data_IF_973702514617
#
_entry.id   IF_973702514617
#
_cell.length_a   1.000
_cell.length_b   1.000
_cell.length_c   1.000
_cell.angle_alpha   90.00
_cell.angle_beta   90.00
_cell.angle_gamma   90.00
#
_symmetry.space_group_name_H-M   'P 1'
#
loop_
_entity.id
_entity.type
_entity.pdbx_description
1 polymer ?
#
# COMPACT_ATOMS: atom_id res chain seq x y z
N UNK A 1 -0.44 -16.80 -9.12
CA UNK A 1 -0.94 -17.44 -7.74
C UNK A 1 -2.20 -16.50 -6.97
N UNK A 2 -2.21 -15.23 -7.44
CA UNK A 2 -2.77 -14.11 -6.29
C UNK A 2 -4.67 -14.35 -6.12
N UNK A 3 -5.14 -14.70 -7.48
CA UNK A 3 -6.55 -14.72 -7.26
C UNK A 3 -6.96 -15.89 -8.06
N UNK A 4 -6.49 -16.69 -9.21
CA UNK A 4 -6.70 -17.52 -9.66
C UNK A 4 -6.81 -18.84 -8.70
N UNK A 5 -5.44 -18.94 -8.14
CA UNK A 5 -5.10 -20.18 -6.73
C UNK A 5 -6.10 -20.37 -5.84
N UNK A 6 -7.22 -19.52 -5.50
CA UNK A 6 -7.58 -19.79 -4.36
C UNK A 6 -9.30 -20.66 -4.54
N UNK A 7 -9.56 -20.74 -5.82
CA UNK A 7 -10.65 -21.29 -6.51
C UNK A 7 -10.36 -22.21 -7.10
N UNK A 8 -9.26 -22.72 -7.64
CA UNK A 8 -9.58 -23.92 -8.64
C UNK A 8 -8.11 -24.74 -8.55
N UNK A 9 -8.38 -26.02 -8.37
CA UNK A 9 -7.10 -27.10 -8.45
C UNK A 9 -6.54 -26.80 -9.68
N UNK A 10 -4.98 -26.20 -9.69
CA UNK A 10 -4.94 -25.78 -11.21
C UNK A 10 -4.41 -26.55 -12.26
N UNK A 11 -4.24 -27.98 -11.79
CA UNK A 11 -3.67 -29.28 -12.60
C UNK A 11 -3.92 -30.13 -11.33
N UNK A 12 -4.77 -31.41 -11.92
CA UNK A 12 -4.95 -32.68 -11.58
C UNK A 12 -4.44 -33.29 -12.94
N UNK A 13 -3.14 -33.83 -12.80
CA UNK A 13 -2.92 -34.85 -14.11
C UNK A 13 -1.88 -36.28 -13.30
N UNK A 14 -2.80 -37.29 -13.39
CA UNK A 14 -2.75 -38.34 -12.80
C UNK A 14 -2.04 -38.45 -11.40
N UNK A 15 -3.36 -37.97 -10.98
CA UNK A 15 -4.12 -38.16 -9.17
C UNK A 15 -2.61 -37.19 -8.68
N UNK A 16 -2.02 -36.66 -8.80
CA UNK A 16 -0.65 -35.31 -7.68
C UNK A 16 -1.70 -34.30 -7.43
N UNK A 17 -1.88 -34.01 -6.45
CA UNK A 17 -2.27 -32.82 -5.60
C UNK A 17 -1.53 -32.20 -4.88
N UNK A 18 -1.32 -30.35 -5.62
CA UNK A 18 -0.43 -29.62 -5.40
C UNK A 18 -0.53 -29.13 -3.75
N UNK A 19 0.20 -28.61 -3.06
CA UNK A 19 0.02 -28.34 -2.19
C UNK A 19 0.19 -26.87 -2.09
N UNK A 20 -0.97 -26.02 -0.85
CA UNK A 20 -1.43 -24.84 -1.64
C UNK A 20 -0.41 -23.80 -0.47
N UNK A 21 -0.75 -22.57 -0.41
CA UNK A 21 -0.14 -21.32 -0.09
C UNK A 21 -0.07 -21.20 1.07
N UNK A 22 -1.46 -21.94 1.88
CA UNK A 22 -1.49 -22.41 3.61
C UNK A 22 -0.77 -23.34 3.95
N UNK A 23 -0.37 -24.41 3.10
CA UNK A 23 0.78 -25.59 3.91
C UNK A 23 1.93 -24.95 4.48
N UNK A 24 2.06 -23.61 3.73
CA UNK A 24 3.42 -22.74 4.53
C UNK A 24 3.04 -21.37 5.08
N UNK A 25 2.37 -21.29 5.92
CA UNK A 25 1.15 -20.19 6.55
C UNK A 25 2.37 -19.02 6.54
N UNK A 26 3.49 -18.77 7.20
CA UNK A 26 4.30 -17.79 7.41
C UNK A 26 4.90 -17.52 6.30
N UNK A 27 5.54 -18.07 5.20
CA UNK A 27 6.09 -17.94 4.25
C UNK A 27 5.28 -17.33 2.59
N UNK A 28 4.17 -18.21 2.67
CA UNK A 28 2.92 -18.66 1.61
C UNK A 28 1.68 -17.71 1.99
N UNK A 29 1.23 -18.00 3.17
CA UNK A 29 -0.14 -17.37 3.21
C UNK A 29 0.15 -16.24 3.43
N UNK A 30 1.00 -15.54 4.83
CA UNK A 30 1.08 -14.18 4.62
C UNK A 30 1.59 -13.74 3.37
N UNK A 31 2.68 -14.05 2.87
CA UNK A 31 3.05 -13.47 2.03
C UNK A 31 1.52 -13.39 0.27
N UNK A 32 0.97 -13.96 0.65
CA UNK A 32 -0.28 -14.31 -0.46
C UNK A 32 -0.84 -12.92 0.02
N UNK A 33 -1.79 -13.03 1.39
CA UNK A 33 -2.31 -11.98 2.22
C UNK A 33 -2.00 -10.43 2.03
N UNK A 34 -0.44 -10.63 2.08
CA UNK A 34 0.09 -8.89 1.43
C UNK A 34 -0.48 -8.51 0.04
N UNK A 35 0.18 -9.61 -0.79
CA UNK A 35 -0.02 -9.11 -1.90
C UNK A 35 -1.07 -8.73 -2.44
N UNK A 36 -2.04 -10.11 -2.24
CA UNK A 36 -3.35 -9.37 -2.87
C UNK A 36 -4.48 -8.37 -2.20
N UNK A 37 -4.12 -8.24 -0.65
CA UNK A 37 -4.51 -7.59 0.30
C UNK A 37 -4.10 -5.95 -0.53
N UNK A 38 -2.77 -5.96 -0.82
CA UNK A 38 -2.61 -4.55 -1.52
C UNK A 38 -2.57 -4.54 -2.58
N UNK A 39 -3.63 -5.56 -3.77
CA UNK A 39 -3.97 -5.07 -4.60
C UNK A 39 -5.36 -4.68 -4.52
N UNK A 40 -5.99 -5.31 -3.45
CA UNK A 40 -7.70 -5.14 -2.98
C UNK A 40 -7.28 -3.61 -2.99
N UNK A 41 -6.87 -2.65 -1.87
CA UNK A 41 -6.47 -1.63 -1.15
C UNK A 41 -6.06 -0.69 -2.71
N UNK A 42 -5.12 -1.07 -3.55
CA UNK A 42 -4.87 -0.13 -4.52
C UNK A 42 -6.19 0.23 -5.05
N UNK A 43 -6.92 -1.25 -5.53
CA UNK A 43 -8.22 -1.29 -6.47
C UNK A 43 -9.41 -0.54 -5.95
N UNK A 44 -9.61 -0.60 -4.87
CA UNK A 44 -10.15 0.35 -3.69
C UNK A 44 -9.98 2.04 -3.42
N UNK A 45 -8.68 2.26 -3.64
CA UNK A 45 -8.10 3.56 -3.54
C UNK A 45 -8.89 4.03 -5.27
N UNK A 46 -7.96 3.14 -6.51
CA UNK A 46 -8.93 3.77 -7.27
C UNK A 46 -10.23 3.58 -8.27
N UNK A 47 -11.41 3.49 -7.19
CA UNK A 47 -12.37 3.21 -7.47
C UNK A 47 -12.84 4.29 -6.71
N UNK A 48 -12.13 5.05 -5.88
CA UNK A 48 -12.77 5.75 -5.16
C UNK A 48 -13.47 6.06 -3.65
N UNK A 49 -13.85 4.06 -3.71
CA UNK A 49 -13.56 3.65 -2.51
C UNK A 49 -13.42 3.97 -1.24
N UNK A 50 -12.14 4.04 -1.08
CA UNK A 50 -11.30 4.18 0.40
C UNK A 50 -10.97 5.68 0.27
N UNK A 51 -11.27 6.20 1.58
CA UNK A 51 -10.96 7.72 2.13
C UNK A 51 -9.26 7.86 1.72
N UNK A 52 -8.71 8.71 1.27
CA UNK A 52 -7.09 8.75 1.07
C UNK A 52 -7.03 9.93 2.04
N UNK A 53 -7.34 10.49 2.84
CA UNK A 53 -7.33 11.19 3.71
C UNK A 53 -6.96 11.04 5.23
N UNK A 54 -5.65 11.08 5.45
CA UNK A 54 -5.02 10.94 7.41
C UNK A 54 -4.20 9.35 6.83
N UNK A 55 -4.35 9.09 5.78
CA UNK A 55 -3.66 7.40 5.56
C UNK A 55 -2.70 7.38 4.23
N UNK A 56 -1.41 7.29 4.54
CA UNK A 56 -0.07 7.58 3.53
C UNK A 56 -0.57 6.04 2.71
N UNK A 57 -1.22 5.73 1.84
CA UNK A 57 -1.78 4.59 1.19
C UNK A 57 -0.60 3.95 0.29
N UNK A 58 0.24 5.18 -0.42
CA UNK A 58 1.43 4.48 -1.48
C UNK A 58 2.33 4.07 -0.66
N UNK A 59 2.59 4.54 0.49
CA UNK A 59 3.70 3.56 1.64
C UNK A 59 3.04 2.28 2.02
N UNK A 60 2.12 2.30 2.58
CA UNK A 60 0.69 1.22 2.59
C UNK A 60 1.82 0.14 1.88
N UNK A 61 1.42 -0.15 0.41
CA UNK A 61 1.21 -0.88 -0.40
C UNK A 61 2.27 -1.29 -1.19
N UNK A 62 3.39 -0.16 -1.33
CA UNK A 62 4.96 -0.61 -1.40
C UNK A 62 5.57 -1.37 -0.62
N UNK A 63 5.22 -1.16 0.93
CA UNK A 63 5.50 -2.19 2.37
C UNK A 63 5.21 -3.52 2.25
N UNK A 64 3.88 -3.61 1.88
CA UNK A 64 3.18 -4.77 2.01
C UNK A 64 3.23 -5.36 0.98
N UNK A 65 4.14 -5.22 -0.76
CA UNK A 65 4.31 -5.73 -1.74
C UNK A 65 5.58 -6.38 -1.62
N UNK A 66 6.41 -5.60 -0.82
CA UNK A 66 7.96 -5.74 -0.62
C UNK A 66 8.12 -6.78 0.44
N UNK A 67 7.27 -6.48 1.52
CA UNK A 67 7.69 -7.79 2.21
C UNK A 67 6.96 -8.85 1.61
N UNK A 68 6.00 -8.93 1.42
CA UNK A 68 5.11 -10.07 0.39
C UNK A 68 6.18 -10.60 -0.63
N UNK A 69 6.91 -9.84 -1.47
CA UNK A 69 7.76 -10.50 -2.48
C UNK A 69 8.88 -10.83 -1.64
N UNK A 70 9.69 -10.35 -0.76
CA UNK A 70 10.40 -11.01 0.15
C UNK A 70 10.46 -12.20 0.89
N UNK A 71 9.03 -12.26 1.51
CA UNK A 71 8.73 -14.25 2.21
C UNK A 71 8.30 -14.64 0.79
N UNK A 72 7.91 -14.47 -0.45
CA UNK A 72 7.91 -15.26 -1.82
C UNK A 72 9.44 -15.95 -2.08
N UNK A 73 10.40 -14.73 -2.15
CA UNK A 73 11.85 -15.44 -2.27
C UNK A 73 11.98 -15.84 -1.36
N UNK A 74 12.24 -15.61 0.28
CA UNK A 74 12.53 -16.76 0.86
C UNK A 74 12.07 -17.66 0.67
N UNK A 75 10.72 -17.73 0.38
CA UNK A 75 9.95 -19.46 -0.12
C UNK A 75 10.61 -20.37 -1.44
N UNK A 76 10.92 -19.24 -2.17
CA UNK A 76 11.85 -20.01 -3.23
C UNK A 76 13.17 -20.76 -2.98
N UNK A 77 13.92 -19.93 -2.05
CA UNK A 77 15.09 -20.15 -1.50
C UNK A 77 15.03 -21.67 -0.59
N UNK A 78 13.83 -21.57 0.33
CA UNK A 78 13.63 -22.80 1.25
C UNK A 78 13.15 -23.38 0.93
N UNK A 79 12.93 -24.17 -0.45
CA UNK A 79 12.63 -25.11 -1.36
C UNK A 79 11.09 -25.49 -0.94
N UNK A 80 10.55 -25.05 -1.72
CA UNK A 80 8.90 -24.98 -1.71
C UNK A 80 8.24 -26.57 -1.82
N UNK A 81 9.32 -27.34 -2.32
CA UNK A 81 8.93 -29.37 -2.44
C UNK A 81 10.00 -30.16 -2.17
N UNK A 82 9.79 -30.80 -1.73
CA UNK A 82 10.28 -32.29 -1.18
C UNK A 82 11.48 -32.81 -0.57
N UNK A 83 11.48 -33.31 0.92
CA UNK A 83 12.46 -34.33 1.73
C UNK A 83 12.96 -34.76 0.34
N UNK A 84 14.52 -34.60 0.34
CA UNK A 84 15.08 -34.95 -1.33
C UNK A 84 16.46 -34.07 -1.22
N UNK A 85 17.16 -33.95 -1.23
CA UNK A 85 18.11 -33.38 -1.55
C UNK A 85 18.96 -32.82 -2.98
N UNK A 86 17.88 -32.72 -3.59
CA UNK A 86 18.09 -32.17 -5.33
C UNK A 86 17.34 -31.26 -5.39
N UNK A 87 18.62 -29.97 -5.18
CA UNK A 87 18.03 -28.38 -6.03
C UNK A 87 17.61 -28.39 -7.55
N UNK A 88 17.42 -29.64 -7.78
CA UNK A 88 17.18 -29.93 -9.60
C UNK A 88 16.11 -31.03 -9.75
N UNK A 89 15.58 -31.78 -8.27
CA UNK A 89 14.02 -32.33 -8.47
C UNK A 89 12.59 -31.61 -8.68
N UNK A 90 13.30 -30.41 -9.78
CA UNK A 90 11.65 -29.62 -10.19
C UNK A 90 10.83 -30.53 -11.01
N UNK A 91 9.67 -31.00 -9.35
CA UNK A 91 8.31 -30.98 -10.14
C UNK A 91 7.55 -29.89 -10.98
N UNK A 92 7.98 -29.96 -12.26
CA UNK A 92 7.39 -28.80 -12.50
C UNK A 92 6.24 -27.98 -12.56
N UNK A 93 5.36 -28.64 -12.39
CA UNK A 93 4.09 -28.68 -11.81
C UNK A 93 3.68 -27.68 -10.80
N UNK A 94 4.64 -28.68 -9.85
CA UNK A 94 4.53 -27.50 -8.38
C UNK A 94 5.60 -26.61 -8.44
N UNK A 95 6.68 -26.34 -8.83
CA UNK A 95 7.55 -25.06 -9.30
C UNK A 95 7.00 -24.50 -10.21
N UNK A 96 6.35 -24.40 -11.12
CA UNK A 96 6.15 -23.37 -11.84
C UNK A 96 4.81 -22.18 -11.43
N UNK A 97 4.08 -23.09 -10.70
CA UNK A 97 3.26 -22.20 -9.94
C UNK A 97 3.77 -21.08 -9.22
N UNK A 98 4.96 -21.29 -7.78
CA UNK A 98 5.75 -20.37 -7.58
C UNK A 98 6.65 -19.49 -8.16
N UNK A 99 7.48 -20.21 -9.21
CA UNK A 99 7.95 -19.06 -10.16
C UNK A 99 6.96 -17.88 -10.36
N UNK A 100 5.75 -18.40 -11.32
CA UNK A 100 5.01 -17.52 -11.29
C UNK A 100 4.76 -16.40 -10.75
N UNK A 101 4.45 -16.75 -9.11
CA UNK A 101 4.01 -16.58 -8.00
C UNK A 101 4.72 -15.23 -7.42
N UNK A 102 6.33 -15.42 -7.72
CA UNK A 102 7.30 -14.82 -7.27
C UNK A 102 7.73 -13.74 -8.54
N UNK A 103 7.28 -13.85 -10.08
CA UNK A 103 7.16 -13.26 -10.84
C UNK A 103 6.19 -12.03 -10.86
N UNK A 104 4.75 -12.25 -10.53
CA UNK A 104 3.56 -11.29 -10.03
C UNK A 104 4.22 -10.79 -8.79
N UNK A 105 4.63 -11.06 -8.03
CA UNK A 105 4.86 -9.96 -6.39
C UNK A 105 5.90 -9.17 -7.33
N UNK A 106 6.94 -9.84 -8.47
CA UNK A 106 8.38 -8.33 -8.59
C UNK A 106 7.25 -7.43 -9.37
N UNK A 107 6.28 -7.69 -10.06
CA UNK A 107 5.29 -6.92 -10.72
C UNK A 107 4.79 -5.75 -9.79
N UNK A 108 4.11 -6.89 -8.93
CA UNK A 108 3.43 -5.61 -7.43
C UNK A 108 3.98 -4.51 -6.94
N UNK A 109 5.36 -5.14 -6.69
CA UNK A 109 6.35 -4.18 -6.02
C UNK A 109 6.86 -2.64 -7.29
N UNK A 110 7.12 -3.32 -8.08
CA UNK A 110 7.40 -2.74 -9.64
C UNK A 110 6.33 -1.04 -9.71
N UNK A 111 4.96 -1.67 -9.45
CA UNK A 111 3.49 -1.10 -9.69
C UNK A 111 3.40 -0.13 -8.56
N UNK A 112 4.02 -0.81 -7.01
CA UNK A 112 3.35 -0.34 -5.93
C UNK A 112 4.93 1.08 -6.20
N UNK A 113 5.82 0.60 -6.41
CA UNK A 113 7.10 1.48 -6.35
C UNK A 113 6.87 2.86 -7.57
N UNK A 114 6.26 2.53 -8.48
CA UNK A 114 5.88 3.44 -9.03
C UNK A 114 4.39 4.61 -8.71
N UNK A 115 3.48 3.74 -8.13
CA UNK A 115 2.60 4.80 -6.87
C UNK A 115 3.16 5.33 -6.00
N UNK A 116 4.13 5.16 -5.31
CA UNK A 116 4.99 5.77 -4.25
C UNK A 116 5.33 6.75 -4.72
N UNK A 117 6.38 6.30 -6.19
CA UNK A 117 7.15 8.12 -6.72
C UNK A 117 6.49 8.81 -7.03
N UNK A 118 4.83 8.19 -7.57
CA UNK A 118 3.92 9.22 -8.02
C UNK A 118 3.20 10.36 -7.18
N UNK A 119 3.32 9.68 -5.73
CA UNK A 119 2.36 10.24 -4.97
C UNK A 119 3.77 11.06 -3.94
N UNK A 120 4.65 11.52 -4.51
CA UNK A 120 5.56 12.21 -4.17
C UNK A 120 6.83 11.54 -2.86
N UNK A 121 6.78 10.64 -3.31
CA UNK A 121 7.65 9.33 -1.73
C UNK A 121 9.22 9.64 -2.66
N UNK A 122 10.14 9.50 -1.59
CA UNK A 122 11.31 9.22 -1.27
C UNK A 122 11.83 8.04 -0.77
N UNK A 123 12.61 7.08 -1.67
CA UNK A 123 13.25 6.26 -0.73
C UNK A 123 14.24 6.15 0.40
N UNK A 124 14.34 7.34 0.49
CA UNK A 124 15.39 7.80 1.70
C UNK A 124 14.52 8.14 3.02
N UNK A 125 13.47 8.33 2.60
CA UNK A 125 12.10 8.70 3.73
C UNK A 125 11.68 7.13 4.10
N UNK A 126 11.91 6.00 3.67
CA UNK A 126 11.35 5.05 4.31
C UNK A 126 12.47 4.57 5.27
N UNK A 127 14.05 5.10 4.74
CA UNK A 127 15.11 4.38 5.71
C UNK A 127 14.99 5.31 7.26
N UNK A 128 14.23 6.35 7.18
CA UNK A 128 14.02 7.60 8.41
C UNK A 128 12.79 6.65 9.08
N UNK A 129 13.36 6.35 9.75
CA UNK A 129 12.23 5.60 11.33
C UNK A 129 11.13 6.43 12.00
N UNK A 130 11.68 7.68 12.10
CA UNK A 130 11.23 8.79 12.98
C UNK A 130 9.94 9.34 11.63
N UNK A 131 10.30 9.62 10.35
CA UNK A 131 9.52 9.78 9.62
C UNK A 131 8.46 8.96 9.15
N UNK A 132 8.81 7.93 9.06
CA UNK A 132 7.53 6.96 8.93
C UNK A 132 6.88 6.81 9.82
N UNK A 133 7.35 6.48 11.06
CA UNK A 133 6.33 6.75 12.40
C UNK A 133 5.45 7.97 12.68
N UNK A 134 5.95 9.48 12.12
CA UNK A 134 5.24 10.19 11.87
C UNK A 134 3.98 10.96 10.91
N UNK A 135 4.25 9.71 9.82
CA UNK A 135 3.90 10.04 8.29
C UNK A 135 2.34 8.74 9.17
N UNK A 136 2.46 7.70 9.61
CA UNK A 136 1.16 6.59 10.54
C UNK A 136 0.75 7.66 11.79
N UNK A 137 1.37 8.35 12.34
CA UNK A 137 0.54 8.99 13.23
C UNK A 137 0.35 10.50 12.86
N UNK A 138 -0.06 10.83 11.61
CA UNK A 138 -0.68 12.07 10.98
C UNK A 138 -1.83 11.60 10.64
N UNK A 139 -2.87 10.30 10.75
CA UNK A 139 -4.15 9.65 10.30
C UNK A 139 -4.50 9.74 11.48
N UNK A 140 -4.03 10.29 12.87
CA UNK A 140 -5.40 10.12 13.62
C UNK A 140 -5.14 11.79 14.50
N UNK A 141 -6.28 12.39 13.77
CA UNK A 141 -7.12 13.90 14.38
C UNK A 141 -6.52 14.46 15.18
N UNK A 142 -5.86 15.62 14.26
CA UNK A 142 -6.24 16.79 14.79
C UNK A 142 -5.72 17.91 13.40
N UNK A 143 -6.98 18.52 13.63
CA UNK A 143 -6.92 20.01 13.64
C UNK A 143 -5.67 20.39 12.29
N UNK A 144 -5.82 21.14 11.43
CA UNK A 144 -4.92 21.44 10.29
C UNK A 144 -3.92 22.42 11.69
N UNK A 145 -3.10 22.12 11.57
CA UNK A 145 -1.67 23.19 12.35
C UNK A 145 -1.22 24.05 11.47
N UNK A 146 -1.68 25.51 11.68
CA UNK A 146 -1.15 26.36 10.72
C UNK A 146 0.29 26.24 10.34
N UNK A 147 0.86 26.13 8.96
CA UNK A 147 2.18 26.39 8.98
C UNK A 147 3.04 26.92 9.96
N UNK A 148 3.98 27.10 10.07
CA UNK A 148 4.91 27.11 11.45
C UNK A 148 5.88 27.59 10.18
N UNK A 149 5.77 29.21 9.44
CA UNK A 149 6.52 30.12 9.04
C UNK A 149 7.17 30.38 9.66
N UNK A 150 8.70 30.62 10.26
CA UNK A 150 9.57 31.55 10.32
C UNK A 150 10.06 32.14 9.28
N UNK A 151 8.94 33.54 8.88
CA UNK A 151 9.13 34.31 8.15
C UNK A 151 8.55 35.43 8.70
N UNK A 152 8.60 36.67 8.77
CA UNK A 152 8.06 37.79 9.54
C UNK A 152 6.77 38.59 7.89
N UNK A 153 5.42 38.10 8.34
CA UNK A 153 4.69 38.63 7.52
C UNK A 153 3.59 39.49 8.53
N UNK A 154 3.59 41.22 8.56
CA UNK A 154 2.84 41.55 9.24
C UNK A 154 1.40 41.06 9.28
N UNK A 155 0.77 41.17 10.41
CA UNK A 155 -0.74 41.10 10.66
C UNK A 155 -1.81 41.73 9.92
N UNK A 156 -2.48 41.11 9.16
CA UNK A 156 -3.61 41.53 8.36
C UNK A 156 -4.44 42.86 9.04
N UNK A 157 -4.60 43.66 8.15
CA UNK A 157 -5.14 44.69 8.91
C UNK A 157 -6.64 44.52 9.21
N UNK A 158 -6.63 44.90 10.60
CA UNK A 158 -8.71 45.25 10.97
C UNK A 158 -9.07 45.43 9.99
N UNK A 159 -10.72 44.38 10.29
CA UNK A 159 -11.33 45.09 9.58
C UNK A 159 -12.32 46.41 9.42
N UNK A 160 -12.70 46.81 8.68
CA UNK A 160 -13.11 48.33 8.41
C UNK A 160 -14.05 48.33 9.84
N UNK A 161 -14.46 48.73 10.78
CA UNK A 161 -15.13 49.31 11.85
C UNK A 161 -16.50 50.12 11.04
N UNK A 162 -17.54 49.31 10.98
CA UNK A 162 -19.08 49.58 10.83
C UNK A 162 -19.38 50.54 9.86
N UNK A 163 -19.81 50.19 8.75
CA UNK A 163 -20.93 50.98 7.99
C UNK A 163 -21.87 52.17 8.87
N UNK A 164 -21.92 53.23 9.42
CA UNK A 164 -22.49 53.82 9.32
C UNK A 164 -24.35 53.60 9.27
N UNK A 165 -25.24 53.42 9.63
CA UNK A 165 -26.41 53.65 8.68
C UNK A 165 -26.69 54.51 8.59
N UNK A 166 -27.88 54.04 7.03
CA UNK A 166 -27.88 55.55 6.29
C UNK A 166 -28.97 56.59 7.01
N UNK A 167 -28.37 57.86 6.67
CA UNK A 167 -29.47 59.35 7.22
C UNK A 167 -30.98 58.64 6.89
N UNK A 168 -31.70 59.38 8.20
CA UNK A 168 -33.10 59.13 6.97
C UNK A 168 -33.66 60.03 6.18
N UNK A 169 -34.48 60.12 5.20
CA UNK A 169 -35.51 60.65 4.61
C UNK A 169 -35.39 62.16 5.21
N UNK A 170 -35.82 62.94 4.54
CA UNK A 170 -35.84 64.66 4.94
C UNK A 170 -37.55 64.38 4.78
N UNK A 171 -38.48 65.44 5.64
CA UNK A 171 -39.46 65.11 5.70
C UNK A 171 -40.29 65.85 4.71
N UNK A 172 -41.12 65.05 4.41
CA UNK A 172 -42.09 65.21 2.87
C UNK A 172 -43.21 67.07 2.66
N UNK A 173 -42.51 67.81 2.55
CA UNK A 173 -43.71 68.82 1.62
C UNK A 173 -43.83 69.08 0.63
#
# INVERSE_FOLDING_TARGET
MLIVGLFFHWASYAGYSANNAFDYFFTGGIAWILIVGAGIVTFLLTSGTLKTSGVQWPVIVLLATGLGALLMLIRLILGGGSEGNSMLSIDLDRAAGMYLAFVASGVSVAGAFMGFTASGGKLDDLKDINKLKASFNQGGGETPAPPSSSGSTPPPPPPPSGSNPPPPPPPAG
#
